data_IF_323700960709
#
_entry.id   IF_323700960709
#
_cell.length_a   1.000
_cell.length_b   1.000
_cell.length_c   1.000
_cell.angle_alpha   90.00
_cell.angle_beta   90.00
_cell.angle_gamma   90.00
#
_symmetry.space_group_name_H-M   'P 1'
#
loop_
_entity.id
_entity.type
_entity.pdbx_description
1 polymer ?
#
# COMPACT_ATOMS: atom_id res chain seq x y z
N UNK A 1 -20.08 18.54 -8.10
CA UNK A 1 -18.97 18.19 -9.30
C UNK A 1 -18.83 16.60 -9.59
N UNK A 2 -19.30 16.18 -10.52
CA UNK A 2 -18.64 14.61 -11.10
C UNK A 2 -16.99 14.97 -11.50
N UNK A 3 -16.19 14.27 -10.38
CA UNK A 3 -14.94 14.07 -10.64
C UNK A 3 -14.87 12.84 -11.97
N UNK A 4 -14.32 13.28 -12.70
CA UNK A 4 -14.38 12.06 -13.67
C UNK A 4 -12.70 12.07 -14.53
N UNK A 5 -12.56 10.64 -14.07
CA UNK A 5 -10.97 9.51 -13.40
C UNK A 5 -10.85 9.03 -15.20
N UNK A 6 -9.76 9.69 -16.27
CA UNK A 6 -9.23 9.24 -17.39
C UNK A 6 -7.24 8.94 -17.48
N UNK A 7 -7.09 10.02 -16.53
CA UNK A 7 -5.60 9.96 -16.39
C UNK A 7 -5.23 9.68 -14.58
N UNK A 8 -4.58 9.11 -14.27
CA UNK A 8 -3.68 8.88 -12.99
C UNK A 8 -2.36 8.91 -12.89
N UNK A 9 -2.02 9.14 -12.09
CA UNK A 9 -0.63 9.71 -11.74
C UNK A 9 0.27 8.72 -10.59
N UNK A 10 0.62 7.58 -10.84
CA UNK A 10 1.28 6.79 -9.27
C UNK A 10 2.26 7.32 -8.96
N UNK A 11 3.13 7.73 -8.18
CA UNK A 11 4.11 7.72 -7.59
C UNK A 11 4.46 6.36 -6.37
N UNK A 12 5.82 6.20 -6.62
CA UNK A 12 6.11 4.95 -6.02
C UNK A 12 6.03 3.82 -6.96
N UNK A 13 6.97 3.21 -7.52
CA UNK A 13 6.91 1.60 -8.25
C UNK A 13 6.89 0.36 -7.37
N UNK A 14 7.16 0.96 -6.11
CA UNK A 14 7.22 -0.24 -5.35
C UNK A 14 6.09 -1.71 -5.68
N UNK A 15 5.67 -2.89 -4.59
CA UNK A 15 5.11 -3.68 -5.12
C UNK A 15 3.53 -3.17 -5.05
N UNK A 16 3.26 -2.45 -4.55
CA UNK A 16 1.58 -2.08 -4.43
C UNK A 16 1.44 -0.45 -5.60
N UNK A 17 2.86 0.42 -5.59
CA UNK A 17 2.77 1.00 -6.51
C UNK A 17 2.39 0.39 -7.98
N UNK A 18 3.53 -0.14 -8.08
CA UNK A 18 3.55 -0.83 -9.39
C UNK A 18 2.36 -1.48 -9.88
N UNK A 19 1.51 -2.48 -8.50
CA UNK A 19 0.35 -3.47 -8.58
C UNK A 19 -0.94 -2.55 -8.58
N UNK A 20 -1.53 -1.15 -8.15
CA UNK A 20 -2.05 -0.30 -8.34
C UNK A 20 -2.42 0.09 -9.81
N UNK A 21 -0.94 0.82 -10.20
CA UNK A 21 -0.88 1.11 -11.49
C UNK A 21 -1.22 0.27 -12.49
N UNK A 22 -0.48 -1.17 -12.58
CA UNK A 22 -1.70 -2.09 -13.25
C UNK A 22 -3.08 -2.71 -13.05
N UNK A 23 -3.63 -2.18 -11.96
CA UNK A 23 -4.65 -2.41 -11.87
C UNK A 23 -5.66 -1.61 -13.01
N UNK A 24 -5.23 0.22 -12.15
CA UNK A 24 -6.16 1.49 -12.92
C UNK A 24 -5.61 0.93 -15.03
N UNK A 25 -4.49 0.57 -14.83
CA UNK A 25 -4.25 0.04 -16.79
C UNK A 25 -5.32 -0.71 -17.02
N UNK A 26 -5.93 -1.57 -16.22
CA UNK A 26 -6.69 -3.00 -16.46
C UNK A 26 -8.26 -2.39 -16.72
N UNK A 27 -8.68 -1.18 -15.92
CA UNK A 27 -9.64 -0.52 -15.47
C UNK A 27 -9.72 0.43 -16.92
N UNK A 28 -8.82 0.71 -17.99
CA UNK A 28 -8.84 1.38 -19.28
C UNK A 28 -8.28 3.01 -18.69
N UNK A 29 -7.66 2.99 -17.23
CA UNK A 29 -7.09 4.32 -17.20
C UNK A 29 -6.27 4.53 -17.84
N UNK A 30 -5.28 6.02 -18.45
CA UNK A 30 -4.06 6.47 -18.65
C UNK A 30 -3.62 6.67 -17.59
N UNK A 31 -2.44 5.85 -17.55
CA UNK A 31 -1.36 6.24 -16.26
C UNK A 31 -0.06 6.08 -16.39
N UNK A 32 0.68 7.35 -15.68
CA UNK A 32 1.68 7.70 -15.48
C UNK A 32 2.05 6.91 -14.20
N UNK A 33 3.32 6.01 -14.19
CA UNK A 33 4.06 5.24 -13.01
C UNK A 33 5.42 6.02 -12.85
N UNK A 34 5.51 6.87 -11.93
CA UNK A 34 6.54 7.68 -11.42
C UNK A 34 7.97 7.23 -10.31
N UNK A 35 8.78 7.19 -10.47
CA UNK A 35 9.71 7.36 -9.25
C UNK A 35 10.74 7.62 -9.12
N UNK A 36 11.55 7.68 -7.85
CA UNK A 36 12.49 8.49 -7.64
C UNK A 36 13.95 8.19 -9.08
N UNK A 37 14.77 9.05 -9.10
CA UNK A 37 15.99 8.80 -9.97
C UNK A 37 16.65 8.08 -9.17
N UNK A 38 18.06 6.79 -9.06
CA UNK A 38 18.43 6.54 -8.63
C UNK A 38 19.80 7.21 -8.22
N UNK A 39 20.19 7.26 -6.66
CA UNK A 39 21.76 7.90 -6.30
C UNK A 39 22.63 7.53 -7.32
N UNK A 40 22.84 6.32 -7.69
CA UNK A 40 23.99 5.95 -8.59
C UNK A 40 24.53 4.87 -9.45
N UNK A 41 25.14 4.59 -10.06
CA UNK A 41 25.06 3.88 -11.44
C UNK A 41 24.98 2.37 -10.79
N UNK A 42 24.86 1.20 -11.42
CA UNK A 42 25.69 -0.37 -10.94
C UNK A 42 26.46 -0.15 -11.74
N UNK A 43 27.53 -1.44 -11.76
CA UNK A 43 28.57 -1.78 -12.27
C UNK A 43 28.14 -1.88 -13.21
N UNK A 44 27.30 -2.82 -13.64
CA UNK A 44 26.58 -2.95 -15.13
C UNK A 44 26.79 -2.11 -16.00
N UNK A 45 25.89 -0.97 -15.41
CA UNK A 45 25.94 0.28 -15.85
C UNK A 45 27.18 1.00 -16.20
N UNK A 46 27.84 1.08 -15.50
CA UNK A 46 29.16 1.38 -15.34
C UNK A 46 29.84 0.62 -16.40
N UNK A 47 30.22 -0.71 -16.83
CA UNK A 47 30.90 -1.26 -17.21
C UNK A 47 30.27 -0.93 -18.86
N UNK A 48 28.80 -0.64 -18.80
CA UNK A 48 28.10 -0.63 -20.20
C UNK A 48 28.26 1.00 -20.96
N UNK A 49 29.34 1.62 -19.84
CA UNK A 49 29.39 3.13 -20.35
C UNK A 49 28.29 3.84 -20.16
N UNK A 50 27.40 3.58 -18.79
CA UNK A 50 26.08 4.52 -19.08
C UNK A 50 26.17 5.32 -17.84
N UNK A 51 25.66 6.90 -17.58
CA UNK A 51 26.19 7.29 -15.93
C UNK A 51 24.46 7.93 -15.55
N UNK A 52 24.17 8.52 -14.73
CA UNK A 52 23.19 8.63 -14.07
C UNK A 52 22.47 10.55 -15.28
N UNK A 53 22.84 10.30 -16.43
CA UNK A 53 22.48 11.31 -17.43
C UNK A 53 21.57 10.42 -18.47
N UNK A 54 21.45 9.69 -18.27
CA UNK A 54 21.01 8.31 -19.05
C UNK A 54 19.02 7.82 -18.65
N UNK A 55 18.41 8.21 -19.38
CA UNK A 55 17.30 8.13 -19.48
C UNK A 55 16.97 6.51 -18.87
N UNK A 56 17.76 5.61 -19.51
CA UNK A 56 17.86 4.23 -18.88
C UNK A 56 18.17 4.03 -17.29
N UNK A 57 19.29 4.63 -16.86
CA UNK A 57 19.53 4.87 -15.37
C UNK A 57 18.14 5.23 -14.65
N UNK A 58 18.08 6.72 -14.82
CA UNK A 58 17.41 7.58 -14.54
C UNK A 58 16.23 7.13 -14.11
N UNK A 59 15.30 5.60 -14.96
CA UNK A 59 14.00 5.17 -14.97
C UNK A 59 14.55 3.34 -14.56
N UNK A 60 15.54 3.44 -13.89
CA UNK A 60 15.65 1.87 -13.67
C UNK A 60 14.91 1.84 -12.52
N UNK A 61 14.94 2.41 -11.45
CA UNK A 61 13.76 2.24 -10.20
C UNK A 61 12.02 1.65 -10.79
N UNK A 62 11.80 2.78 -11.50
CA UNK A 62 10.28 2.76 -12.10
C UNK A 62 10.46 1.29 -12.90
N UNK A 63 11.18 1.11 -13.65
CA UNK A 63 11.29 0.06 -14.88
C UNK A 63 11.44 -1.15 -14.15
N UNK A 64 11.88 -1.23 -13.16
CA UNK A 64 11.90 -2.55 -11.89
C UNK A 64 10.95 -2.86 -11.53
N UNK A 65 10.10 -1.87 -10.98
CA UNK A 65 8.96 -2.11 -10.29
C UNK A 65 7.87 -2.53 -11.28
N UNK A 66 7.97 -1.92 -12.49
CA UNK A 66 6.95 -2.49 -13.65
C UNK A 66 7.04 -3.76 -14.14
N UNK A 67 8.30 -4.01 -14.12
CA UNK A 67 8.63 -5.17 -14.51
C UNK A 67 8.09 -6.04 -13.65
N UNK A 68 8.75 -6.18 -12.31
CA UNK A 68 7.96 -7.20 -11.65
C UNK A 68 6.70 -7.19 -11.02
N UNK A 69 5.91 -6.21 -11.44
CA UNK A 69 4.27 -6.19 -11.79
C UNK A 69 3.59 -6.95 -12.72
N UNK A 70 5.00 -6.93 -14.22
CA UNK A 70 4.52 -7.82 -15.61
C UNK A 70 4.69 -8.90 -15.19
N UNK A 71 5.30 -9.80 -14.01
CA UNK A 71 5.93 -10.77 -13.70
C UNK A 71 5.51 -11.53 -12.73
N UNK A 72 4.35 -10.74 -12.25
CA UNK A 72 3.83 -10.98 -10.99
C UNK A 72 3.14 -12.64 -10.76
N UNK A 73 2.57 -13.30 -9.78
CA UNK A 73 1.94 -14.04 -9.09
C UNK A 73 1.85 -14.17 -8.01
N UNK A 74 0.19 -13.86 -8.17
CA UNK A 74 -0.84 -13.69 -9.14
C UNK A 74 -0.92 -12.59 -10.27
N UNK A 75 -0.63 -12.97 -11.68
CA UNK A 75 -0.83 -11.63 -12.02
C UNK A 75 -1.14 -10.32 -12.12
N UNK A 76 -0.54 -9.15 -12.32
CA UNK A 76 -1.48 -7.66 -12.02
C UNK A 76 -1.62 -7.32 -13.11
N UNK A 77 -1.65 -7.74 -13.95
CA UNK A 77 -2.16 -7.56 -15.71
C UNK A 77 -3.39 -8.69 -16.13
N UNK A 78 -4.25 -8.08 -16.83
CA UNK A 78 -5.40 -9.17 -17.60
C UNK A 78 -4.60 -9.27 -18.67
N UNK A 79 -3.73 -8.36 -19.52
CA UNK A 79 -3.63 -8.80 -20.19
C UNK A 79 -2.03 -8.09 -21.12
N UNK A 80 -0.90 -8.08 -21.35
CA UNK A 80 0.39 -7.29 -22.22
C UNK A 80 -0.38 -6.41 -22.82
N UNK A 81 -1.75 -6.01 -23.35
CA UNK A 81 -2.05 -4.69 -24.03
C UNK A 81 -2.49 -3.70 -22.65
N UNK A 82 -2.79 -3.86 -21.14
CA UNK A 82 -3.22 -3.10 -20.55
C UNK A 82 -2.12 -2.70 -20.31
N UNK A 83 -0.75 -3.12 -20.12
CA UNK A 83 0.46 -2.71 -20.03
C UNK A 83 1.37 -1.33 -20.70
N UNK A 84 0.39 -1.42 -22.09
CA UNK A 84 0.88 -0.04 -22.75
C UNK A 84 -0.06 1.21 -22.31
N UNK A 85 -0.60 1.16 -21.09
CA UNK A 85 -1.59 2.55 -20.94
C UNK A 85 -0.52 3.25 -19.98
N UNK A 86 0.41 2.24 -19.24
CA UNK A 86 0.92 2.75 -18.78
C UNK A 86 2.71 3.56 -19.12
N UNK A 87 2.60 4.85 -18.96
CA UNK A 87 4.04 5.35 -19.19
C UNK A 87 4.52 5.09 -17.86
N UNK A 88 5.86 4.95 -18.36
CA UNK A 88 7.17 5.32 -16.91
C UNK A 88 7.77 6.10 -16.97
N UNK A 89 8.26 7.12 -16.03
CA UNK A 89 8.83 8.00 -15.70
C UNK A 89 9.60 8.06 -14.50
N UNK A 90 10.11 9.16 -14.35
CA UNK A 90 10.80 10.26 -12.69
C UNK A 90 10.65 11.04 -11.76
N UNK A 91 10.70 11.37 -10.89
CA UNK A 91 10.02 12.49 -10.44
C UNK A 91 11.10 13.98 -10.49
N UNK A 92 12.18 13.92 -11.19
CA UNK A 92 12.84 14.94 -11.32
C UNK A 92 12.99 15.22 -12.75
N UNK A 93 12.61 14.36 -13.87
CA UNK A 93 12.23 14.44 -15.59
C UNK A 93 10.99 14.71 -15.92
N UNK A 94 9.48 14.18 -15.71
CA UNK A 94 8.45 13.66 -16.23
C UNK A 94 7.55 14.27 -14.83
N UNK A 95 7.88 15.08 -13.69
CA UNK A 95 6.78 15.27 -12.66
C UNK A 95 5.89 16.54 -13.19
N UNK A 96 6.25 17.24 -13.87
CA UNK A 96 5.19 18.27 -14.60
C UNK A 96 3.84 17.35 -15.16
N UNK A 97 3.88 15.54 -15.53
CA UNK A 97 2.37 15.45 -15.84
C UNK A 97 1.46 15.14 -14.25
N UNK A 98 2.11 15.58 -13.29
CA UNK A 98 0.55 15.73 -12.66
C UNK A 98 0.21 16.77 -12.87
N UNK A 99 0.15 18.18 -13.76
CA UNK A 99 -0.82 18.88 -14.02
C UNK A 99 -1.65 18.60 -14.73
N UNK A 100 -1.57 17.29 -15.24
CA UNK A 100 -2.80 16.60 -16.21
C UNK A 100 -3.63 15.58 -15.75
N UNK A 101 -3.37 15.19 -14.00
CA UNK A 101 -3.85 14.49 -13.76
C UNK A 101 -5.07 14.62 -13.04
N UNK A 102 -6.26 13.39 -13.10
CA UNK A 102 -7.07 13.90 -12.10
C UNK A 102 -7.27 13.05 -11.34
N UNK A 103 -6.80 11.89 -11.05
CA UNK A 103 -6.00 11.57 -9.91
C UNK A 103 -4.40 11.26 -9.54
N UNK A 104 -3.78 11.41 -8.02
CA UNK A 104 -2.80 10.88 -8.12
C UNK A 104 -2.57 10.36 -6.99
N UNK A 105 -1.74 9.25 -7.07
CA UNK A 105 -1.90 8.49 -5.89
C UNK A 105 -0.43 8.23 -5.56
N UNK A 106 0.14 8.41 -4.30
CA UNK A 106 1.17 8.42 -3.10
C UNK A 106 1.19 6.86 -2.90
N UNK A 107 2.69 6.10 -3.06
CA UNK A 107 2.42 5.02 -2.93
C UNK A 107 4.02 4.61 -2.67
N UNK A 108 4.74 5.64 -1.85
CA UNK A 108 6.35 5.94 -1.42
C UNK A 108 6.50 5.44 -0.09
N UNK A 109 7.63 5.08 -0.05
CA UNK A 109 8.16 4.28 1.70
C UNK A 109 7.19 5.36 2.83
N UNK A 110 7.47 4.47 3.96
CA UNK A 110 6.11 5.06 4.93
C UNK A 110 6.70 6.01 5.72
N UNK A 111 7.53 6.89 5.31
CA UNK A 111 8.06 8.43 6.41
C UNK A 111 7.14 9.42 6.21
N UNK A 112 7.00 9.98 7.02
CA UNK A 112 5.90 10.87 7.02
C UNK A 112 6.94 12.64 6.75
N UNK A 113 7.83 12.38 6.53
CA UNK A 113 8.16 14.04 6.28
C UNK A 113 8.62 14.00 4.83
N UNK A 114 9.14 12.55 4.28
CA UNK A 114 9.06 12.34 3.14
C UNK A 114 7.88 12.53 2.03
N UNK A 115 6.69 11.92 2.97
CA UNK A 115 5.49 12.25 2.22
C UNK A 115 4.96 13.51 2.21
N UNK A 116 5.04 14.28 3.20
CA UNK A 116 4.89 15.71 3.21
C UNK A 116 5.93 16.81 2.22
N UNK A 117 7.04 16.34 2.10
CA UNK A 117 7.35 16.92 0.87
C UNK A 117 6.85 16.63 -0.77
N UNK A 118 6.28 15.62 -0.66
CA UNK A 118 5.82 15.06 -1.60
C UNK A 118 4.77 15.89 -2.09
N UNK A 119 4.00 16.18 -1.41
CA UNK A 119 2.86 16.75 -1.67
C UNK A 119 2.68 18.20 -1.44
N UNK A 120 3.92 19.00 -1.26
CA UNK A 120 3.98 20.06 -1.33
C UNK A 120 4.69 20.50 -2.75
N UNK A 121 5.03 19.21 -3.12
CA UNK A 121 5.62 19.81 -4.68
C UNK A 121 4.34 19.60 -5.58
N UNK A 122 3.60 18.73 -4.62
CA UNK A 122 2.41 17.92 -5.86
C UNK A 122 1.24 19.52 -5.47
N UNK A 123 0.94 20.12 -4.20
CA UNK A 123 0.42 21.43 -4.34
C UNK A 123 0.64 22.28 -5.07
N UNK A 124 1.87 22.57 -5.28
CA UNK A 124 2.23 23.83 -6.17
C UNK A 124 2.23 23.71 -7.41
N UNK A 125 1.82 22.85 -8.20
CA UNK A 125 1.87 22.29 -9.57
C UNK A 125 0.71 21.53 -10.08
N UNK A 126 -0.13 20.73 -9.09
CA UNK A 126 -1.68 20.38 -9.62
C UNK A 126 -2.66 20.91 -9.99
N UNK A 127 -3.81 20.64 -11.08
CA UNK A 127 -4.93 21.27 -10.82
C UNK A 127 -5.29 21.46 -9.94
N UNK A 128 -6.45 22.14 -9.76
CA UNK A 128 -7.68 22.66 -8.81
C UNK A 128 -8.32 21.50 -8.14
N UNK A 129 -8.82 20.69 -9.29
CA UNK A 129 -9.53 19.47 -9.52
C UNK A 129 -9.04 18.30 -9.32
N UNK A 130 -7.82 18.02 -9.30
CA UNK A 130 -6.92 17.16 -9.02
C UNK A 130 -7.49 16.30 -7.69
N UNK A 131 -7.75 15.16 -7.67
CA UNK A 131 -8.06 14.28 -6.40
C UNK A 131 -5.94 13.94 -6.15
N UNK A 132 -5.72 13.77 -4.84
CA UNK A 132 -4.76 13.51 -4.50
C UNK A 132 -5.06 12.43 -3.26
N UNK A 133 -4.29 11.33 -3.15
CA UNK A 133 -4.17 10.32 -2.33
C UNK A 133 -3.41 9.61 -1.67
N UNK A 134 -3.18 9.40 -0.22
CA UNK A 134 -2.37 8.17 -0.29
C UNK A 134 -2.21 7.14 0.35
N UNK A 135 -1.85 5.83 -0.05
CA UNK A 135 -1.91 4.40 0.19
C UNK A 135 -1.33 4.04 1.31
N UNK A 136 -0.78 5.24 2.45
CA UNK A 136 -0.51 4.74 3.91
C UNK A 136 -1.35 3.99 3.76
N UNK A 137 -0.58 2.92 4.90
CA UNK A 137 -1.09 2.00 5.91
C UNK A 137 -1.31 1.83 7.48
N UNK A 138 -0.78 2.90 8.00
CA UNK A 138 -0.18 3.76 9.08
C UNK A 138 0.04 5.19 9.88
N UNK A 139 0.45 5.63 8.79
CA UNK A 139 0.43 7.30 8.94
C UNK A 139 -0.95 7.80 9.08
N UNK A 140 -0.82 8.87 9.99
CA UNK A 140 -2.32 9.31 9.77
C UNK A 140 -2.60 10.33 8.28
N UNK A 141 -3.85 10.32 7.56
CA UNK A 141 -3.33 11.05 6.88
C UNK A 141 -3.82 12.46 6.95
N UNK A 142 -4.81 13.10 7.95
CA UNK A 142 -4.71 14.69 7.98
C UNK A 142 -2.45 14.84 8.53
N UNK A 143 -1.78 14.13 8.69
CA UNK A 143 -0.78 14.77 8.89
C UNK A 143 -0.04 14.66 7.64
N UNK A 144 -0.38 13.76 7.00
CA UNK A 144 0.80 13.74 5.26
C UNK A 144 -0.14 15.02 4.69
N UNK A 145 -1.14 15.50 4.79
CA UNK A 145 -1.63 17.02 4.58
C UNK A 145 -1.70 18.30 5.40
N UNK A 146 -0.77 18.06 6.78
CA UNK A 146 0.22 19.35 7.04
C UNK A 146 0.10 20.47 6.27
N UNK A 147 -0.50 21.67 6.67
CA UNK A 147 0.61 22.88 5.92
C UNK A 147 0.15 22.72 4.96
N UNK A 148 -0.63 21.96 3.78
CA UNK A 148 -1.13 22.05 2.49
C UNK A 148 -2.14 23.09 2.43
N UNK A 149 -2.15 23.65 0.92
CA UNK A 149 -3.20 24.48 0.96
C UNK A 149 -4.67 23.94 1.48
N UNK A 150 -5.85 24.79 1.89
CA UNK A 150 -7.33 24.64 1.77
C UNK A 150 -7.68 23.75 0.82
N UNK A 151 -7.47 24.24 -0.65
CA UNK A 151 -8.09 23.38 -1.87
C UNK A 151 -6.87 22.20 -1.93
N UNK A 152 -5.72 21.89 -1.69
CA UNK A 152 -4.94 20.56 -1.57
C UNK A 152 -6.13 19.95 -0.30
N UNK A 153 -6.09 20.32 0.35
CA UNK A 153 -6.80 19.54 1.96
C UNK A 153 -8.63 18.78 1.90
N UNK A 154 -8.66 19.71 0.45
CA UNK A 154 -10.66 19.41 0.20
C UNK A 154 -10.48 18.63 -0.69
N UNK A 155 -9.47 18.26 -1.55
CA UNK A 155 -9.30 17.52 -2.78
C UNK A 155 -8.30 15.65 -2.22
N UNK A 156 -7.79 15.58 -1.09
CA UNK A 156 -7.29 14.80 -0.28
C UNK A 156 -7.73 13.82 0.21
N UNK A 157 -7.13 12.62 0.31
CA UNK A 157 -8.04 11.43 1.34
C UNK A 157 -6.48 10.18 1.14
N UNK A 158 -6.90 9.03 2.41
CA UNK A 158 -6.28 7.74 2.00
C UNK A 158 -7.07 7.23 0.85
N UNK A 159 -6.76 6.59 0.09
CA UNK A 159 -7.38 5.06 -0.53
C UNK A 159 -6.44 4.04 -0.41
N UNK A 160 -6.62 2.71 0.86
CA UNK A 160 -5.74 2.00 0.76
C UNK A 160 -5.99 1.21 0.41
N UNK A 161 -5.23 0.33 -0.37
CA UNK A 161 -5.48 -1.07 -1.08
C UNK A 161 -4.74 -2.53 -0.81
N UNK A 162 -5.65 -3.40 -0.79
CA UNK A 162 -4.78 -4.34 -0.35
C UNK A 162 -3.99 -5.11 -1.27
N UNK A 163 -3.00 -6.06 -0.61
CA UNK A 163 -2.14 -6.79 -1.76
C UNK A 163 -2.95 -8.04 -2.12
N UNK A 164 -3.05 -8.44 -3.26
CA UNK A 164 -2.98 -7.86 -4.76
C UNK A 164 -3.73 -7.00 -5.01
N UNK A 165 -3.81 -5.77 -5.42
CA UNK A 165 -4.57 -4.63 -5.53
C UNK A 165 -6.02 -5.69 -6.29
N UNK A 166 -5.11 -6.15 -7.44
CA UNK A 166 -6.09 -7.13 -8.57
C UNK A 166 -7.59 -7.75 -7.96
N UNK A 167 -6.92 -8.49 -6.96
CA UNK A 167 -7.62 -9.78 -6.39
C UNK A 167 -8.55 -9.44 -5.27
N UNK A 168 -7.65 -8.42 -4.43
CA UNK A 168 -8.49 -7.91 -2.56
C UNK A 168 -9.54 -7.22 -3.15
N UNK A 169 -10.75 -7.56 -2.99
CA UNK A 169 -11.97 -6.36 -3.07
C UNK A 169 -11.79 -5.32 -2.49
N UNK A 170 -11.91 -5.48 -1.41
CA UNK A 170 -11.45 -4.04 0.02
C UNK A 170 -10.82 -3.21 -0.86
N UNK A 171 -11.40 -1.80 -0.84
CA UNK A 171 -10.34 -0.54 -0.60
C UNK A 171 -11.28 0.27 0.51
N UNK A 172 -9.98 0.84 1.38
CA UNK A 172 -10.71 1.34 2.33
C UNK A 172 -10.05 2.92 2.39
N UNK A 173 -11.89 3.95 2.43
CA UNK A 173 -11.40 5.33 2.13
C UNK A 173 -11.81 5.81 2.99
N UNK A 174 -10.34 7.05 3.27
CA UNK A 174 -10.18 7.78 4.94
C UNK A 174 -10.09 9.28 4.18
N UNK A 175 -11.35 10.12 4.62
CA UNK A 175 -11.00 11.12 4.90
C UNK A 175 -10.61 11.73 5.79
N UNK A 176 -10.34 13.02 5.02
CA UNK A 176 -9.94 14.22 6.40
C UNK A 176 -11.04 15.04 6.63
N UNK A 177 -11.44 15.34 7.66
CA UNK A 177 -12.10 16.44 8.09
C UNK A 177 -12.55 17.44 7.38
N UNK A 178 -11.54 17.83 6.21
CA UNK A 178 -11.52 19.02 5.34
C UNK A 178 -12.08 18.07 3.81
N UNK A 179 -12.06 17.08 3.94
CA UNK A 179 -12.40 16.14 2.08
C UNK A 179 -13.62 17.04 2.04
N UNK A 180 -13.81 16.97 0.78
CA UNK A 180 -14.80 17.72 -0.08
C UNK A 180 -15.97 16.12 -0.12
N UNK A 181 -17.18 16.39 0.46
CA UNK A 181 -18.39 14.96 0.43
C UNK A 181 -18.03 14.74 -1.22
N UNK A 182 -18.07 15.40 -2.21
CA UNK A 182 -18.15 15.11 -4.41
C UNK A 182 -16.99 14.39 -3.74
N UNK A 183 -15.39 14.56 -3.66
CA UNK A 183 -14.14 13.95 -3.76
C UNK A 183 -14.59 12.16 -3.45
N UNK A 184 -14.67 12.20 -2.04
CA UNK A 184 -15.54 11.05 -1.30
C UNK A 184 -16.22 10.16 -2.00
N UNK A 185 -17.25 10.42 -2.42
CA UNK A 185 -18.36 10.06 -3.21
C UNK A 185 -17.84 9.38 -4.58
N UNK A 186 -16.73 10.51 -5.23
CA UNK A 186 -16.54 10.49 -6.51
C UNK A 186 -15.47 8.90 -6.54
N UNK A 187 -14.59 9.03 -5.56
CA UNK A 187 -13.26 7.98 -5.36
C UNK A 187 -14.21 6.76 -5.04
N UNK A 188 -15.07 6.96 -4.42
CA UNK A 188 -15.92 5.41 -3.63
C UNK A 188 -16.85 5.03 -4.74
N UNK A 189 -17.13 5.81 -6.03
CA UNK A 189 -17.89 5.19 -7.12
C UNK A 189 -16.96 5.00 -8.04
N UNK A 190 -15.78 5.68 -8.24
CA UNK A 190 -14.84 5.24 -8.78
C UNK A 190 -14.17 3.56 -8.95
N UNK A 191 -13.76 3.38 -7.82
CA UNK A 191 -13.43 2.20 -6.87
C UNK A 191 -14.66 1.17 -7.16
N UNK A 192 -15.85 1.10 -6.89
CA UNK A 192 -16.83 0.18 -7.08
C UNK A 192 -17.15 0.05 -8.63
N UNK A 193 -17.21 0.51 -9.22
CA UNK A 193 -17.90 0.70 -11.03
C UNK A 193 -16.50 0.41 -11.71
N UNK A 194 -15.51 0.86 -11.53
CA UNK A 194 -14.19 1.18 -12.48
C UNK A 194 -13.27 -0.28 -11.48
N UNK A 195 -13.23 -0.25 -10.80
CA UNK A 195 -11.90 -1.25 -10.59
C UNK A 195 -13.01 -2.56 -9.41
N UNK A 196 -14.05 -2.65 -9.99
CA UNK A 196 -14.61 -3.69 -8.98
C UNK A 196 -14.43 -4.05 -7.04
N UNK A 197 -14.47 -3.06 -6.57
CA UNK A 197 -14.03 -2.74 -5.32
C UNK A 197 -15.10 -2.63 -4.33
N UNK A 198 -15.06 -3.43 -3.05
CA UNK A 198 -15.68 -3.05 -2.16
C UNK A 198 -15.23 -1.93 -1.30
N UNK A 199 -16.02 -0.65 -1.55
CA UNK A 199 -15.35 0.47 -0.51
C UNK A 199 -15.75 0.37 0.93
N UNK A 200 -15.28 0.59 1.83
CA UNK A 200 -15.21 0.98 3.13
C UNK A 200 -14.92 2.29 3.45
N UNK A 201 -15.70 3.14 4.22
CA UNK A 201 -15.26 4.27 4.57
C UNK A 201 -14.96 4.50 5.93
N UNK A 202 -13.13 5.10 5.95
CA UNK A 202 -12.76 4.43 7.46
C UNK A 202 -12.71 6.14 8.35
N UNK A 203 -12.49 6.14 9.44
CA UNK A 203 -11.67 7.08 10.16
C UNK A 203 -10.73 7.21 10.27
N UNK A 204 -9.52 8.63 10.41
CA UNK A 204 -8.47 8.51 10.47
C UNK A 204 -7.93 8.15 11.48
N UNK A 205 -7.35 6.80 11.73
CA UNK A 205 -7.33 6.49 13.00
C UNK A 205 -5.90 5.45 12.14
N UNK A 206 -4.89 5.13 13.91
CA UNK A 206 -3.48 4.13 13.50
C UNK A 206 -4.44 2.84 12.35
N UNK A 207 -4.05 2.87 11.38
CA UNK A 207 -4.24 1.29 10.55
C UNK A 207 -5.69 1.21 10.04
N UNK A 208 -6.42 2.48 10.41
CA UNK A 208 -7.97 2.05 9.72
C UNK A 208 -8.81 1.12 10.45
N UNK A 209 -9.27 0.27 9.61
CA UNK A 209 -10.12 -0.33 10.18
C UNK A 209 -9.53 -2.18 10.04
N UNK A 210 -9.20 -2.45 8.56
CA UNK A 210 -8.60 -3.91 8.12
C UNK A 210 -8.10 -4.48 8.96
N UNK A 211 -6.42 -3.94 8.98
CA UNK A 211 -5.10 -3.53 9.83
C UNK A 211 -5.32 -4.04 10.89
N UNK A 212 -6.41 -3.16 11.66
CA UNK A 212 -6.14 -3.29 12.86
C UNK A 212 -7.03 -4.35 13.55
N UNK A 213 -8.22 -5.29 13.00
CA UNK A 213 -9.45 -5.80 13.45
C UNK A 213 -8.24 -7.41 12.77
N UNK A 214 -7.53 -7.17 11.61
CA UNK A 214 -6.07 -8.42 11.56
C UNK A 214 -5.26 -8.35 12.32
N UNK A 215 -4.79 -7.82 12.70
CA UNK A 215 -3.45 -7.68 13.65
C UNK A 215 -4.49 -8.05 15.21
N UNK A 216 -5.33 -7.31 15.71
CA UNK A 216 -5.68 -7.29 16.97
C UNK A 216 -6.47 -8.74 16.70
N UNK A 217 -7.14 -9.03 16.32
CA UNK A 217 -7.68 -10.89 16.02
C UNK A 217 -6.82 -11.88 15.99
N UNK A 218 -5.62 -11.27 15.34
CA UNK A 218 -4.52 -12.35 14.99
C UNK A 218 -3.45 -12.35 16.20
N UNK A 219 -2.98 -11.59 16.36
CA UNK A 219 -2.80 -11.22 17.86
C UNK A 219 -3.42 -12.05 19.52
N UNK A 220 -4.86 -11.80 19.34
CA UNK A 220 -5.90 -12.77 20.31
C UNK A 220 -5.62 -14.09 19.75
N UNK A 221 -5.94 -14.39 18.86
CA UNK A 221 -5.87 -15.78 18.14
C UNK A 221 -4.01 -16.48 18.80
N UNK A 222 -3.37 -15.88 18.16
CA UNK A 222 -1.80 -16.70 18.48
C UNK A 222 -1.52 -16.37 20.36
N UNK A 223 -2.20 -15.45 21.32
CA UNK A 223 -1.73 -15.61 22.30
C UNK A 223 -2.64 -16.74 23.03
N UNK A 224 -3.83 -17.31 22.49
CA UNK A 224 -4.99 -18.19 22.97
C UNK A 224 -4.28 -19.36 22.62
N UNK A 225 -3.16 -19.73 21.09
CA UNK A 225 -2.79 -21.04 20.81
C UNK A 225 -1.68 -20.85 22.06
N UNK A 226 -1.11 -20.22 21.80
CA UNK A 226 0.21 -20.59 22.74
C UNK A 226 -0.03 -20.71 24.56
N UNK A 227 -1.13 -20.35 24.85
CA UNK A 227 -1.65 -20.54 26.20
C UNK A 227 -2.28 -22.28 26.19
N UNK A 228 -2.66 -22.74 25.55
CA UNK A 228 -3.58 -23.91 25.13
C UNK A 228 -2.77 -25.09 24.20
N UNK A 229 -1.20 -24.44 23.92
CA UNK A 229 -0.68 -25.33 23.21
C UNK A 229 -0.75 -26.25 22.39
N UNK A 230 -1.69 -25.61 21.25
CA UNK A 230 -1.91 -26.44 20.50
C UNK A 230 -0.95 -26.33 19.09
N UNK A 231 -0.88 -27.50 18.46
CA UNK A 231 -0.07 -27.66 17.63
C UNK A 231 -0.42 -26.74 16.03
N UNK A 232 0.61 -25.84 15.64
CA UNK A 232 0.25 -25.38 14.02
C UNK A 232 -0.72 -26.37 12.95
N UNK A 233 -0.58 -27.33 13.14
CA UNK A 233 -1.39 -28.22 12.27
C UNK A 233 -2.69 -28.70 13.02
N UNK A 234 -2.70 -28.44 13.94
CA UNK A 234 -4.55 -29.04 14.18
C UNK A 234 -4.96 -26.93 14.15
N UNK A 235 -4.67 -26.11 14.41
CA UNK A 235 -5.08 -24.95 14.55
C UNK A 235 -5.34 -24.63 12.64
N UNK A 236 -4.39 -24.67 11.23
CA UNK A 236 -4.76 -24.69 10.25
C UNK A 236 -5.39 -25.33 9.62
N UNK A 237 -5.69 -26.78 10.85
CA UNK A 237 -6.71 -27.51 10.05
C UNK A 237 -8.14 -26.89 10.33
N UNK A 238 -8.55 -26.10 11.50
CA UNK A 238 -10.10 -25.73 11.46
C UNK A 238 -10.14 -24.43 11.21
N UNK A 239 -9.05 -23.46 11.15
CA UNK A 239 -9.03 -22.11 11.00
C UNK A 239 -8.99 -21.43 9.25
N UNK A 240 -9.13 -22.70 8.29
CA UNK A 240 -8.95 -22.17 7.16
C UNK A 240 -10.77 -22.63 6.50
N UNK A 241 -10.98 -23.26 5.48
CA UNK A 241 -12.16 -23.26 4.18
C UNK A 241 -13.20 -23.59 5.09
N UNK A 242 -12.58 -24.83 6.70
CA UNK A 242 -13.70 -24.78 7.41
C UNK A 242 -14.74 -23.97 8.18
N UNK A 243 -14.25 -22.33 8.24
CA UNK A 243 -14.81 -21.15 9.20
C UNK A 243 -14.87 -20.59 7.65
N UNK A 244 -14.72 -20.79 6.28
CA UNK A 244 -14.86 -19.63 5.63
C UNK A 244 -13.81 -18.90 5.63
N UNK A 245 -12.59 -19.29 5.67
CA UNK A 245 -10.90 -18.75 5.46
C UNK A 245 -10.77 -18.84 4.37
N UNK A 246 -9.83 -18.75 3.65
CA UNK A 246 -8.59 -18.99 2.64
C UNK A 246 -7.69 -20.27 2.88
N UNK A 247 -7.81 -21.21 2.56
CA UNK A 247 -6.49 -22.27 2.69
C UNK A 247 -5.29 -21.41 3.63
N UNK A 248 -5.14 -20.73 3.22
CA UNK A 248 -3.74 -20.27 4.21
C UNK A 248 -4.09 -20.13 5.71
N UNK A 249 -5.07 -20.38 6.28
CA UNK A 249 -5.97 -20.76 7.58
C UNK A 249 -4.90 -19.62 8.40
N UNK A 250 -4.61 -19.17 9.54
CA UNK A 250 -3.51 -18.94 10.71
C UNK A 250 -2.37 -18.52 10.25
N UNK A 251 -1.81 -19.70 9.99
CA UNK A 251 0.02 -19.84 10.38
C UNK A 251 0.62 -19.58 9.10
N UNK A 252 0.15 -20.35 8.27
CA UNK A 252 0.16 -20.29 6.47
C UNK A 252 0.06 -18.86 6.31
N UNK A 253 -1.31 -17.98 7.05
CA UNK A 253 -1.34 -16.81 6.49
C UNK A 253 0.13 -15.54 6.63
N UNK A 254 0.56 -15.51 8.04
CA UNK A 254 1.77 -15.32 8.00
C UNK A 254 3.12 -15.67 7.61
N UNK A 255 3.42 -16.63 7.12
CA UNK A 255 4.19 -16.99 6.49
C UNK A 255 4.17 -16.01 4.88
N UNK A 256 2.78 -16.06 4.30
CA UNK A 256 2.50 -15.17 3.11
C UNK A 256 2.81 -13.51 2.96
N UNK A 257 2.22 -13.49 4.63
CA UNK A 257 2.60 -11.97 4.84
C UNK A 257 3.95 -11.79 5.04
N UNK A 258 4.76 -12.24 5.96
CA UNK A 258 5.68 -12.36 6.08
C UNK A 258 6.04 -11.89 7.62
N UNK A 259 6.49 -12.99 8.49
CA UNK A 259 6.97 -12.53 10.50
C UNK A 259 7.84 -11.20 10.16
N UNK A 260 8.53 -10.77 9.48
CA UNK A 260 8.71 -8.76 10.01
C UNK A 260 7.61 -8.17 9.71
N UNK A 261 7.07 -8.68 8.98
CA UNK A 261 5.55 -7.22 8.42
C UNK A 261 4.80 -7.44 9.69
N UNK A 262 4.16 -8.54 10.09
CA UNK A 262 3.59 -8.69 11.15
C UNK A 262 3.97 -8.17 12.30
N UNK A 263 5.45 -8.55 12.72
CA UNK A 263 6.32 -8.00 13.88
C UNK A 263 6.32 -5.73 13.78
N UNK A 264 6.36 -5.46 12.96
CA UNK A 264 6.65 -3.99 12.16
C UNK A 264 4.92 -3.30 12.73
N UNK A 265 4.13 -3.96 11.78
CA UNK A 265 2.58 -3.36 12.53
C UNK A 265 2.50 -3.70 13.65
N UNK A 266 2.49 -5.01 14.22
CA UNK A 266 1.96 -5.20 15.74
C UNK A 266 2.53 -4.08 16.72
N UNK A 267 3.87 -3.73 16.15
CA UNK A 267 4.48 -2.80 17.37
C UNK A 267 3.89 -1.33 16.79
N UNK A 268 4.05 -0.89 15.46
CA UNK A 268 3.19 0.35 15.12
C UNK A 268 1.70 0.56 15.80
N UNK A 269 1.21 -0.51 16.16
CA UNK A 269 -0.11 -0.73 16.66
C UNK A 269 -0.18 -0.26 17.97
N UNK A 270 0.69 -1.10 18.76
CA UNK A 270 0.55 -0.99 20.25
C UNK A 270 1.71 0.19 20.98
N UNK A 271 2.38 1.21 19.83
CA UNK A 271 2.64 2.60 19.87
C UNK A 271 1.53 3.15 20.03
N UNK A 272 1.00 3.39 18.94
CA UNK A 272 -0.20 4.06 18.30
C UNK A 272 -1.64 3.99 18.82
N UNK A 273 -1.87 3.01 19.67
CA UNK A 273 -3.28 2.39 20.14
C UNK A 273 -3.55 3.07 21.36
N UNK A 274 -4.88 3.97 22.01
CA UNK A 274 -4.58 4.12 23.62
C UNK A 274 -4.71 2.63 24.30
N UNK A 275 -4.32 2.50 25.70
CA UNK A 275 -4.28 1.36 26.34
C UNK A 275 -5.08 0.82 26.87
N UNK A 276 -6.85 1.47 26.53
CA UNK A 276 -8.06 0.95 26.78
C UNK A 276 -8.78 0.18 25.41
N UNK A 277 -7.88 0.27 24.63
CA UNK A 277 -8.37 -0.36 23.23
C UNK A 277 -8.23 -1.87 23.43
N UNK A 278 -9.41 -2.30 22.75
CA UNK A 278 -9.77 -3.71 23.77
C UNK A 278 -8.75 -5.13 22.70
N UNK A 279 -8.20 -4.57 22.06
CA UNK A 279 -6.72 -5.37 21.15
C UNK A 279 -6.11 -5.12 22.01
N UNK A 280 -5.46 -4.02 22.71
CA UNK A 280 -4.49 -3.75 23.48
C UNK A 280 -3.33 -4.99 24.17
N UNK A 281 -4.59 -5.51 25.35
CA UNK A 281 -3.84 -6.64 26.18
C UNK A 281 -3.51 -7.92 25.22
N UNK A 282 -3.81 -7.88 23.83
CA UNK A 282 -3.17 -9.07 22.95
C UNK A 282 -2.03 -8.48 22.25
N UNK A 283 -2.42 -7.36 21.63
CA UNK A 283 -1.24 -6.65 20.57
C UNK A 283 0.14 -6.51 21.91
N UNK A 284 -0.16 -6.14 22.92
CA UNK A 284 1.03 -6.47 23.92
C UNK A 284 1.33 -7.82 24.62
N UNK A 285 0.77 -8.61 24.58
CA UNK A 285 1.06 -9.97 25.19
C UNK A 285 2.39 -10.62 24.83
N UNK A 286 3.35 -10.40 25.94
CA UNK A 286 4.68 -11.20 25.75
C UNK A 286 5.33 -12.43 25.38
N UNK A 287 4.12 -13.63 25.39
CA UNK A 287 4.62 -14.86 24.89
C UNK A 287 4.10 -14.81 23.13
N UNK A 288 3.35 -14.12 22.84
CA UNK A 288 2.98 -13.90 21.05
C UNK A 288 4.61 -12.97 20.66
N UNK A 289 4.41 -12.24 21.35
CA UNK A 289 5.59 -11.31 20.62
C UNK A 289 7.03 -11.86 20.77
N UNK A 290 7.70 -12.10 21.56
CA UNK A 290 8.40 -12.51 21.71
C UNK A 290 8.64 -14.04 20.94
N UNK A 291 7.82 -14.80 20.49
CA UNK A 291 7.93 -15.64 19.52
C UNK A 291 8.20 -15.40 18.47
N UNK A 292 7.78 -13.94 18.15
CA UNK A 292 7.49 -13.42 16.36
C UNK A 292 8.86 -12.48 16.83
N UNK A 293 9.30 -12.35 17.69
CA UNK A 293 10.98 -11.31 17.61
C UNK A 293 11.81 -12.74 17.31
N UNK A 294 11.72 -13.65 18.03
CA UNK A 294 12.53 -14.43 17.70
C UNK A 294 12.57 -15.27 16.48
N UNK A 295 11.25 -15.77 15.87
CA UNK A 295 12.07 -15.45 14.78
C UNK A 295 12.30 -15.06 13.63
N UNK A 296 12.05 -13.26 13.43
CA UNK A 296 12.80 -12.32 13.33
C UNK A 296 14.51 -12.17 13.69
N UNK A 297 14.75 -12.26 14.40
CA UNK A 297 15.90 -12.73 14.96
C UNK A 297 16.58 -13.93 14.28
N UNK A 298 15.82 -14.92 14.03
CA UNK A 298 16.61 -16.21 13.43
C UNK A 298 16.67 -16.18 11.67
N UNK A 299 15.89 -15.19 11.25
CA UNK A 299 15.69 -15.26 9.77
C UNK A 299 14.56 -15.80 9.38
N UNK A 300 13.54 -16.56 10.20
CA UNK A 300 12.49 -16.95 10.07
C UNK A 300 11.47 -16.37 9.45
N UNK A 301 11.46 -15.75 7.84
CA UNK A 301 9.89 -14.50 7.89
C UNK A 301 9.23 -14.94 6.97
N UNK A 302 9.00 -16.67 7.32
CA UNK A 302 8.21 -17.16 6.10
C UNK A 302 8.49 -17.69 4.50
N UNK A 303 7.48 -16.99 3.49
CA UNK A 303 8.11 -17.39 2.52
C UNK A 303 9.28 -16.65 1.78
N UNK A 304 9.20 -15.63 2.16
CA UNK A 304 10.43 -14.72 1.53
C UNK A 304 11.82 -15.79 1.66
N UNK A 305 12.18 -16.15 2.90
CA UNK A 305 13.02 -17.19 3.56
C UNK A 305 12.90 -18.42 3.51
N UNK A 306 11.62 -18.60 3.14
CA UNK A 306 11.82 -20.49 2.92
C UNK A 306 11.36 -20.94 3.81
N UNK A 307 11.79 -20.48 5.43
CA UNK A 307 11.44 -20.56 6.71
C UNK A 307 10.40 -20.17 7.38
N UNK A 308 9.24 -20.30 8.36
CA UNK A 308 8.16 -19.28 8.94
C UNK A 308 7.85 -20.58 10.12
#
# INVERSE_FOLDING_TARGET
>A
MNYLIYHAVVIGSGTMGAAIAAHLANAGIRVHLLDIVPSDVTEEENTGGLTLKDRSVRNRIVNQGFQSALKSRPASFYSEKSANSIKLGNLEDDFQVVKEADWIIEVIIENLKIKQDLMERIDEIRAPHTIVSSNTSGIQITSIAEERSEEFKEHFLGTHFFNPPRYLKLVEVIPTPDTLPAVIDSISHFAEYRLGKGVVICKDTPNFIANRLGFGSGSFSLDYILKNEYAVKEVDSITGPLIGRPKSATFRLLDLVGIDVWDHVGANLTQALPEDEQAFPYLSSEPANQLIQDMVEKGRLGNKTKQG
#
